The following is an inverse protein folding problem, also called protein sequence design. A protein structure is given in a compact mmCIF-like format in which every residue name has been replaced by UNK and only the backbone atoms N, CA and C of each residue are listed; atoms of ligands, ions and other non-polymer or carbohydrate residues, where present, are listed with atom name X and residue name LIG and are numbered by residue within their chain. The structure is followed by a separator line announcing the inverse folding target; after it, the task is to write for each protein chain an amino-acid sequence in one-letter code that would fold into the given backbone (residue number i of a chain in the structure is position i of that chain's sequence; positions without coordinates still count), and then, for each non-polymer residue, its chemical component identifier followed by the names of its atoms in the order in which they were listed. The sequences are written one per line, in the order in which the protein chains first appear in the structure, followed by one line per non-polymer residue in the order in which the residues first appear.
data_IF_875789387043
#
_entry.id   IF_875789387043
#
_cell.length_a   1.000
_cell.length_b   1.000
_cell.length_c   1.000
_cell.angle_alpha   90.00
_cell.angle_beta   90.00
_cell.angle_gamma   90.00
#
_symmetry.space_group_name_H-M   'P 1'
#
loop_
_entity.id
_entity.type
_entity.pdbx_description
1 polymer ?
#
# COMPACT_ATOMS: atom_id res chain seq x y z
N UNK A 1 -5.29 -9.63 10.83
CA UNK A 1 -5.19 -8.11 10.89
C UNK A 1 -5.91 -7.62 9.67
N UNK A 2 -6.76 -6.53 10.15
CA UNK A 2 -7.64 -5.80 8.75
C UNK A 2 -6.64 -4.38 8.35
N UNK A 3 -6.56 -4.23 7.40
CA UNK A 3 -5.98 -2.92 6.68
C UNK A 3 -7.02 -2.06 6.25
N UNK A 4 -7.41 -0.94 6.55
CA UNK A 4 -7.91 0.41 5.88
C UNK A 4 -7.63 0.50 4.94
N UNK A 5 -7.69 0.73 3.65
CA UNK A 5 -7.71 1.72 2.66
C UNK A 5 -8.46 3.29 2.44
N UNK A 6 -7.59 4.14 2.85
CA UNK A 6 -8.11 5.59 2.85
C UNK A 6 -7.41 6.30 1.74
N UNK A 7 -8.61 7.36 1.47
CA UNK A 7 -7.75 8.65 0.18
C UNK A 7 -7.60 9.56 1.03
N UNK A 8 -6.69 9.70 0.82
CA UNK A 8 -5.83 10.93 1.17
C UNK A 8 -6.45 12.20 0.87
N UNK A 9 -6.87 13.27 2.09
CA UNK A 9 -8.10 14.41 2.07
C UNK A 9 -7.24 15.25 0.62
N UNK A 10 -7.98 16.07 0.13
CA UNK A 10 -7.48 16.93 -0.81
C UNK A 10 -6.57 16.56 -1.99
N UNK A 11 -6.82 14.84 -2.50
CA UNK A 11 -5.42 14.61 -3.18
C UNK A 11 -6.47 13.72 -3.86
N UNK A 12 -6.99 13.56 -5.12
CA UNK A 12 -7.67 12.49 -5.90
C UNK A 12 -7.14 11.20 -6.22
N UNK A 13 -5.91 11.02 -6.11
CA UNK A 13 -4.91 9.68 -6.08
C UNK A 13 -4.63 8.52 -5.00
N UNK A 14 -4.11 9.49 -4.20
CA UNK A 14 -3.35 9.15 -3.35
C UNK A 14 -4.23 8.20 -2.08
N UNK A 15 -4.00 6.99 -1.36
CA UNK A 15 -4.83 6.42 -0.33
C UNK A 15 -2.90 6.50 0.53
N UNK A 16 -3.85 6.03 1.51
CA UNK A 16 -2.99 5.54 2.87
C UNK A 16 -3.35 3.84 3.28
N UNK A 17 -2.83 3.28 3.72
CA UNK A 17 -3.52 2.05 4.84
C UNK A 17 -2.90 2.14 5.94
N UNK A 18 -4.31 1.64 6.51
CA UNK A 18 -4.14 2.10 8.49
C UNK A 18 -4.87 0.73 8.77
N UNK A 19 -3.63 0.87 9.98
CA UNK A 19 -4.19 -0.70 10.93
C UNK A 19 -5.60 -0.23 11.60
N UNK A 20 -6.29 -0.74 11.92
CA UNK A 20 -7.73 -1.46 12.72
C UNK A 20 -7.69 -0.80 13.86
N UNK A 21 -6.25 -2.02 14.13
CA UNK A 21 -6.20 -2.16 15.82
C UNK A 21 -5.69 -1.35 16.63
N UNK A 22 -4.46 0.04 16.08
CA UNK A 22 -3.72 1.10 17.07
C UNK A 22 -3.70 2.11 15.67
N UNK A 23 -4.05 2.48 14.47
CA UNK A 23 -4.13 3.94 13.73
C UNK A 23 -2.59 3.93 13.13
N UNK A 24 -1.72 3.05 13.14
CA UNK A 24 -1.00 3.23 12.19
C UNK A 24 -0.96 2.81 11.43
N UNK A 25 -0.14 3.52 10.63
CA UNK A 25 0.15 3.66 9.16
C UNK A 25 1.33 3.81 8.73
N UNK A 26 1.58 2.27 7.47
CA UNK A 26 2.70 1.54 6.90
C UNK A 26 3.13 3.15 5.75
N UNK A 27 4.21 3.08 5.89
CA UNK A 27 5.05 4.13 5.49
C UNK A 27 6.68 3.54 4.56
N UNK A 28 7.25 4.36 3.64
CA UNK A 28 8.80 4.07 3.12
C UNK A 28 9.65 4.18 3.87
N UNK A 29 10.54 3.43 4.26
CA UNK A 29 11.82 3.76 4.82
C UNK A 29 13.08 3.95 3.79
N UNK A 30 12.44 4.40 2.40
CA UNK A 30 13.06 4.06 1.36
C UNK A 30 13.87 2.69 0.84
N UNK A 31 14.44 2.81 -0.53
CA UNK A 31 14.79 1.32 -1.19
C UNK A 31 15.34 0.27 -1.24
N UNK A 32 14.64 -0.94 -0.92
CA UNK A 32 14.89 -2.14 -0.26
C UNK A 32 15.00 -1.98 0.90
N UNK A 33 14.24 -1.42 1.46
CA UNK A 33 14.18 -1.22 3.24
C UNK A 33 12.60 -1.92 3.20
N UNK A 34 12.62 -2.46 4.37
CA UNK A 34 11.11 -3.08 4.91
C UNK A 34 10.15 -1.49 5.26
N UNK A 35 9.05 -1.95 5.10
CA UNK A 35 8.38 -0.56 5.43
C UNK A 35 8.15 -0.54 6.86
N UNK A 36 8.10 0.78 7.58
CA UNK A 36 7.54 1.18 8.74
C UNK A 36 6.06 0.71 9.06
N UNK A 37 5.77 0.80 10.40
CA UNK A 37 4.37 1.38 10.79
C UNK A 37 4.45 2.39 12.05
N UNK A 38 3.67 3.41 11.50
CA UNK A 38 3.70 3.71 13.30
C UNK A 38 2.35 5.03 13.07
N UNK A 39 1.94 5.41 14.71
CA UNK A 39 0.89 6.42 14.33
C UNK A 39 1.83 7.87 14.03
N UNK A 40 1.08 8.42 13.80
CA UNK A 40 0.95 9.87 13.15
C UNK A 40 2.06 10.30 12.39
N UNK A 41 1.85 9.01 11.11
CA UNK A 41 2.53 9.56 9.83
C UNK A 41 2.12 9.46 8.96
N UNK A 42 0.85 9.80 9.11
CA UNK A 42 -0.39 10.27 8.02
C UNK A 42 -0.42 11.42 7.37
N UNK A 43 0.57 12.42 7.84
CA UNK A 43 0.60 13.50 6.91
C UNK A 43 1.77 13.26 6.27
N UNK A 44 2.39 12.08 6.27
CA UNK A 44 3.76 12.50 5.79
C UNK A 44 3.69 11.93 4.07
N UNK A 45 4.94 12.20 3.35
CA UNK A 45 4.37 11.68 1.84
C UNK A 45 5.33 10.05 1.77
N UNK A 46 5.86 10.05 2.92
CA UNK A 46 6.69 8.65 2.75
C UNK A 46 5.59 7.45 3.26
N UNK A 47 4.22 7.71 3.63
CA UNK A 47 2.84 7.12 4.14
C UNK A 47 2.43 7.04 3.07
N UNK A 48 2.00 7.54 2.05
CA UNK A 48 0.96 8.22 1.10
C UNK A 48 1.48 7.12 0.24
N UNK A 49 0.45 6.49 -1.20
CA UNK A 49 0.84 5.83 -2.11
C UNK A 49 -0.16 6.17 -3.08
N UNK A 50 0.30 6.16 -4.15
CA UNK A 50 -0.30 6.36 -5.52
C UNK A 50 -1.13 4.76 -5.98
N UNK A 51 -2.29 5.11 -5.45
CA UNK A 51 -3.14 4.05 -6.08
C UNK A 51 -2.97 3.82 -8.26
N UNK A 52 -1.93 2.95 -8.76
CA UNK A 52 -2.05 3.00 -10.06
C UNK A 52 -2.82 1.66 -10.33
N UNK A 53 -4.01 2.03 -11.46
CA UNK A 53 -4.26 0.73 -12.22
C UNK A 53 -6.11 0.25 -11.60
N UNK A 54 -6.66 1.20 -11.04
CA UNK A 54 -8.07 1.73 -10.73
C UNK A 54 -7.70 2.94 -10.17
N UNK A 55 -9.28 3.49 -10.11
CA UNK A 55 -9.67 4.71 -8.89
C UNK A 55 -10.47 4.17 -7.67
N UNK A 56 -10.13 5.06 -6.62
CA UNK A 56 -10.32 4.62 -5.51
C UNK A 56 -11.93 4.66 -5.10
N UNK A 57 -12.78 5.00 -6.01
CA UNK A 57 -14.71 4.94 -6.47
C UNK A 57 -14.81 3.50 -7.00
N UNK A 58 -13.44 3.03 -7.75
CA UNK A 58 -14.22 1.60 -8.59
C UNK A 58 -13.34 0.52 -8.09
N UNK A 59 -13.14 0.45 -7.14
CA UNK A 59 -12.72 -0.93 -6.17
C UNK A 59 -13.50 -2.08 -6.40
N UNK A 60 -14.35 -1.67 -6.72
CA UNK A 60 -15.49 -3.15 -6.39
C UNK A 60 -15.28 -4.19 -6.72
N UNK A 61 -14.45 -4.44 -8.06
CA UNK A 61 -14.57 -5.26 -8.86
C UNK A 61 -12.89 -6.16 -8.60
N UNK A 62 -12.61 -6.01 -7.65
CA UNK A 62 -11.02 -6.76 -6.77
C UNK A 62 -9.83 -6.17 -8.33
N UNK A 63 -10.05 -4.99 -8.64
CA UNK A 63 -8.69 -4.82 -9.72
C UNK A 63 -7.60 -5.48 -9.53
N UNK A 64 -6.75 -5.58 -10.46
CA UNK A 64 -5.01 -5.38 -10.39
C UNK A 64 -4.47 -3.75 -10.19
N UNK A 65 -3.58 -3.82 -9.42
CA UNK A 65 -3.17 -2.34 -8.86
C UNK A 65 -1.69 -2.32 -8.61
N UNK A 66 -0.96 -1.48 -8.44
CA UNK A 66 0.59 -1.69 -7.76
C UNK A 66 0.09 -0.22 -7.24
N UNK A 67 1.07 -0.01 -6.17
CA UNK A 67 1.33 0.74 -4.88
C UNK A 67 2.52 1.83 -4.94
N UNK A 68 2.58 2.95 -5.71
CA UNK A 68 3.70 3.93 -5.87
C UNK A 68 3.60 4.96 -4.67
N UNK A 69 4.91 4.85 -4.05
CA UNK A 69 4.86 5.89 -2.73
C UNK A 69 5.16 7.14 -3.49
N UNK A 70 4.60 8.31 -2.72
CA UNK A 70 4.13 9.61 -3.16
C UNK A 70 5.34 10.32 -3.28
N UNK A 71 6.35 10.07 -1.87
CA UNK A 71 7.95 10.71 -1.56
C UNK A 71 8.69 9.96 -2.85
N UNK A 72 8.77 8.96 -2.85
CA UNK A 72 9.72 8.40 -3.58
C UNK A 72 9.44 7.65 -4.70
N UNK A 73 8.96 8.59 -5.59
CA UNK A 73 8.31 8.06 -7.29
C UNK A 73 8.75 6.94 -8.19
N UNK A 74 10.09 6.61 -7.44
CA UNK A 74 10.46 5.43 -8.59
C UNK A 74 10.66 4.10 -7.64
N UNK A 75 9.85 3.85 -6.20
CA UNK A 75 9.28 2.94 -5.32
C UNK A 75 8.11 2.44 -5.35
N UNK A 76 8.19 1.17 -5.44
CA UNK A 76 6.64 0.45 -5.07
C UNK A 76 6.35 -0.30 -3.95
N UNK A 77 5.60 -0.76 -3.27
CA UNK A 77 5.35 -1.88 -2.85
C UNK A 77 5.71 -2.76 -3.36
N UNK A 78 6.22 -3.85 -2.54
CA UNK A 78 6.84 -4.68 -3.34
C UNK A 78 7.23 -5.94 -2.29
N UNK A 79 6.82 -7.17 -2.88
CA UNK A 79 6.81 -8.43 -1.64
C UNK A 79 7.95 -9.30 -2.24
N UNK A 80 9.28 -8.98 -3.01
CA UNK A 80 10.27 -8.83 -3.40
C UNK A 80 10.46 -10.90 -4.44
N UNK A 81 9.49 -11.07 -4.18
CA UNK A 81 9.77 -12.75 -4.32
C UNK A 81 8.13 -12.86 -5.65
N UNK A 82 8.04 -14.05 -5.83
CA UNK A 82 6.58 -14.25 -6.88
C UNK A 82 6.38 -15.42 -5.88
N UNK A 83 6.72 -16.18 -5.04
CA UNK A 83 6.22 -16.88 -4.05
C UNK A 83 6.11 -16.64 -2.45
N UNK A 84 5.67 -16.11 -1.91
CA UNK A 84 5.95 -15.56 -0.79
C UNK A 84 5.86 -16.84 0.37
N UNK A 85 6.72 -16.64 1.65
CA UNK A 85 6.92 -17.56 2.69
C UNK A 85 5.76 -16.48 3.66
N UNK A 86 5.03 -17.29 4.34
CA UNK A 86 4.73 -16.70 5.50
C UNK A 86 5.52 -15.90 6.73
N UNK A 87 5.18 -14.66 6.87
CA UNK A 87 5.87 -13.76 7.79
C UNK A 87 7.19 -12.88 6.89
N UNK A 88 7.03 -13.10 5.61
CA UNK A 88 7.85 -12.15 5.13
C UNK A 88 7.16 -10.77 4.96
N UNK A 89 8.21 -10.00 5.33
CA UNK A 89 7.67 -8.25 5.12
C UNK A 89 8.00 -7.90 4.19
N UNK A 90 7.10 -6.79 3.59
CA UNK A 90 6.94 -5.81 2.18
C UNK A 90 7.95 -5.33 2.39
N UNK A 91 8.40 -4.55 1.64
CA UNK A 91 9.68 -3.43 1.20
C UNK A 91 9.05 -2.82 0.34
N UNK A 92 9.71 -1.49 0.27
CA UNK A 92 10.04 -0.48 -0.92
C UNK A 92 10.85 -1.06 -2.28
N UNK A 93 10.40 -1.60 -3.04
CA UNK A 93 11.39 -1.91 -4.12
C UNK A 93 11.18 -0.83 -5.64
N UNK A 94 12.42 -0.88 -6.72
CA UNK A 94 12.02 -0.41 -7.70
C UNK A 94 10.93 -0.73 -8.59
N UNK A 95 10.33 0.43 -9.21
CA UNK A 95 9.46 -0.24 -10.15
C UNK A 95 10.04 -1.11 -11.28
N UNK A 96 9.19 -2.41 -11.53
CA UNK A 96 10.04 -3.17 -12.36
C UNK A 96 8.83 -3.93 -13.38
N UNK A 97 7.57 -3.83 -12.98
CA UNK A 97 6.60 -4.34 -13.55
C UNK A 97 6.56 -5.97 -12.98
N UNK A 98 7.02 -6.48 -12.29
CA UNK A 98 7.44 -7.81 -12.08
C UNK A 98 5.25 -8.05 -11.01
N UNK A 99 5.11 -9.41 -11.03
CA UNK A 99 4.20 -9.65 -10.19
C UNK A 99 4.65 -9.86 -8.72
N UNK A 100 5.53 -9.06 -8.13
CA UNK A 100 6.13 -8.85 -6.99
C UNK A 100 5.15 -7.72 -6.50
N UNK A 101 5.02 -6.49 -7.50
CA UNK A 101 4.37 -5.23 -7.27
C UNK A 101 2.97 -5.16 -7.77
N UNK A 102 2.59 -6.18 -7.88
CA UNK A 102 0.92 -6.10 -8.25
C UNK A 102 0.36 -6.80 -7.43
N UNK A 103 -0.85 -6.56 -7.22
CA UNK A 103 -1.86 -6.58 -5.97
C UNK A 103 -3.41 -6.72 -6.19
N UNK A 104 -4.33 -7.29 -5.61
CA UNK A 104 -5.57 -7.58 -5.75
C UNK A 104 -6.28 -6.99 -4.30
N UNK A 105 -7.40 -6.32 -4.73
CA UNK A 105 -7.61 -5.55 -3.59
C UNK A 105 -9.27 -6.09 -3.42
N UNK A 106 -9.51 -6.71 -2.50
CA UNK A 106 -10.62 -7.65 -2.55
C UNK A 106 -11.23 -6.58 -1.07
N UNK A 107 -12.47 -6.57 -0.81
CA UNK A 107 -13.36 -6.08 0.11
C UNK A 107 -13.47 -7.31 1.25
N UNK A 108 -13.35 -7.15 2.17
CA UNK A 108 -13.50 -8.27 3.27
C UNK A 108 -14.87 -7.94 3.99
N UNK A 109 -15.63 -9.22 3.29
CA UNK A 109 -17.01 -9.32 4.01
C UNK A 109 -16.62 -9.62 5.87
N UNK A 110 -17.17 -8.76 6.24
CA UNK A 110 -17.17 -8.49 7.14
C UNK A 110 -18.87 -9.80 8.19
N UNK A 111 -18.27 -11.39 8.84
CA UNK A 111 -19.65 -11.31 9.44
C UNK A 111 -20.54 -10.09 10.43
N UNK A 112 -21.83 -10.06 10.49
CA UNK A 112 -22.86 -9.33 11.34
C UNK A 112 -22.64 -9.96 12.68
#
# INVERSE_FOLDING_TARGET
MNWKIEQVPGTDTRILFKSEIDDAVIYSKGKDCHLGADQGMEDHDTAHWYLEGCDFSEISEAPLVRFRNAKHSTLYLDWQHPQPTDGEAFVTGQGNNNTSQIFRICRVQRPE
#
